data_IF_442200305863
#
_entry.id   IF_442200305863
#
_cell.length_a   1.000
_cell.length_b   1.000
_cell.length_c   1.000
_cell.angle_alpha   90.00
_cell.angle_beta   90.00
_cell.angle_gamma   90.00
#
_symmetry.space_group_name_H-M   'P 1'
#
loop_
_entity.id
_entity.type
_entity.pdbx_description
1 polymer ?
#
# COMPACT_ATOMS: atom_id res chain seq x y z
N UNK A 1 26.19 -10.38 3.35
CA UNK A 1 24.73 -11.34 3.07
C UNK A 1 23.97 -11.58 4.21
N UNK A 2 22.59 -12.06 4.36
CA UNK A 2 21.57 -12.05 5.14
C UNK A 2 20.93 -13.17 4.84
N UNK A 3 20.88 -13.64 6.92
CA UNK A 3 19.78 -15.07 6.92
C UNK A 3 18.64 -14.75 6.26
N UNK A 4 17.97 -16.09 6.27
CA UNK A 4 16.53 -15.55 5.78
C UNK A 4 15.78 -15.13 7.09
N UNK A 5 16.25 -15.12 8.60
CA UNK A 5 16.02 -14.32 9.81
C UNK A 5 16.68 -13.00 10.15
N UNK A 6 17.63 -12.68 9.69
CA UNK A 6 18.51 -11.37 9.41
C UNK A 6 17.12 -10.48 8.91
N UNK A 7 17.09 -11.04 7.12
CA UNK A 7 16.20 -10.61 6.26
C UNK A 7 14.87 -10.46 6.68
N UNK A 8 14.46 -11.14 7.22
CA UNK A 8 13.02 -10.69 8.07
C UNK A 8 12.90 -9.66 8.63
N UNK A 9 13.92 -9.74 9.84
CA UNK A 9 13.99 -8.54 10.54
C UNK A 9 13.99 -7.36 10.29
N UNK A 10 15.05 -6.91 9.03
CA UNK A 10 15.62 -5.99 8.25
C UNK A 10 13.99 -5.80 7.76
N UNK A 11 13.17 -6.21 7.01
CA UNK A 11 11.97 -6.26 6.44
C UNK A 11 10.87 -6.37 6.98
N UNK A 12 10.82 -6.30 8.12
CA UNK A 12 9.56 -6.47 8.79
C UNK A 12 8.41 -7.54 8.12
N UNK A 13 8.78 -8.56 7.66
CA UNK A 13 8.26 -9.54 6.75
C UNK A 13 8.58 -10.81 7.67
N UNK A 14 7.57 -12.10 7.77
CA UNK A 14 8.05 -13.15 8.33
C UNK A 14 9.35 -14.03 6.97
N UNK A 15 9.58 -14.97 7.84
CA UNK A 15 10.47 -16.17 6.98
C UNK A 15 9.37 -16.71 6.38
N UNK A 16 8.30 -16.89 6.46
CA UNK A 16 7.67 -17.84 5.53
C UNK A 16 6.72 -16.75 4.51
N UNK A 17 6.49 -15.35 4.90
CA UNK A 17 6.51 -14.51 3.68
C UNK A 17 7.59 -14.50 2.96
N UNK A 18 8.51 -14.12 3.30
CA UNK A 18 9.89 -14.19 2.26
C UNK A 18 9.84 -15.42 1.40
N UNK A 19 9.64 -16.49 1.89
CA UNK A 19 9.46 -17.76 1.27
C UNK A 19 8.22 -17.76 0.40
N UNK A 20 7.11 -17.39 0.51
CA UNK A 20 5.87 -17.26 -0.63
C UNK A 20 6.13 -15.96 -1.21
N UNK A 21 7.26 -15.25 -1.55
CA UNK A 21 7.95 -14.40 -2.36
C UNK A 21 8.63 -14.18 -3.31
N UNK A 22 9.63 -15.58 -2.69
CA UNK A 22 10.47 -16.25 -3.39
C UNK A 22 9.62 -16.92 -4.75
N UNK A 23 8.53 -18.29 -3.89
CA UNK A 23 8.18 -19.14 -4.73
C UNK A 23 6.97 -18.71 -5.58
N UNK A 24 6.30 -17.10 -5.12
CA UNK A 24 5.30 -16.33 -6.34
C UNK A 24 6.71 -15.89 -7.28
N UNK A 25 7.85 -15.79 -7.41
CA UNK A 25 8.66 -15.23 -8.98
C UNK A 25 8.66 -13.55 -8.23
N UNK A 26 8.33 -13.11 -7.04
CA UNK A 26 8.21 -11.66 -7.05
C UNK A 26 9.46 -11.28 -6.75
N UNK A 27 10.78 -11.76 -6.46
CA UNK A 27 11.97 -11.62 -6.08
C UNK A 27 13.11 -12.48 -7.43
N UNK A 28 14.11 -11.57 -7.46
CA UNK A 28 15.18 -12.10 -8.17
C UNK A 28 15.72 -13.28 -7.52
N UNK A 29 16.22 -14.31 -8.30
CA UNK A 29 16.61 -15.86 -7.70
C UNK A 29 17.56 -15.45 -6.13
N UNK A 30 17.14 -16.15 -5.53
CA UNK A 30 17.99 -15.79 -4.15
C UNK A 30 19.04 -16.98 -3.93
N UNK A 31 20.48 -16.69 -3.72
CA UNK A 31 21.18 -17.66 -3.29
C UNK A 31 21.23 -18.21 -1.98
N UNK A 32 22.21 -19.81 -2.28
CA UNK A 32 21.73 -20.37 -0.89
C UNK A 32 23.33 -20.65 -0.99
N UNK A 33 23.74 -20.76 0.85
CA UNK A 33 24.77 -21.53 1.07
C UNK A 33 24.84 -23.07 0.14
N UNK A 34 26.05 -23.44 1.03
CA UNK A 34 26.46 -25.06 0.57
C UNK A 34 25.70 -25.73 1.15
N UNK A 35 25.11 -25.43 2.45
CA UNK A 35 24.12 -26.17 3.21
C UNK A 35 22.71 -26.33 2.74
N UNK A 36 22.48 -25.10 1.16
CA UNK A 36 21.59 -24.81 1.56
C UNK A 36 20.31 -23.95 2.08
N UNK A 37 21.03 -23.19 2.78
CA UNK A 37 20.52 -22.27 3.66
C UNK A 37 19.84 -20.84 2.62
N UNK A 38 18.84 -20.24 2.90
CA UNK A 38 18.89 -18.77 1.93
C UNK A 38 20.12 -17.47 2.72
N UNK A 39 20.41 -17.13 1.38
CA UNK A 39 21.35 -15.60 1.95
C UNK A 39 20.67 -14.81 0.64
N UNK A 40 20.45 -13.68 1.74
CA UNK A 40 19.91 -12.52 0.85
C UNK A 40 20.69 -11.55 0.74
N UNK A 41 21.36 -10.43 -0.14
CA UNK A 41 22.26 -9.76 -0.47
C UNK A 41 21.61 -8.37 -0.27
N UNK A 42 22.15 -7.31 -0.06
CA UNK A 42 22.02 -5.90 -0.17
C UNK A 42 20.75 -5.26 -1.29
N UNK A 43 21.17 -5.95 -2.31
CA UNK A 43 20.27 -6.19 -3.13
C UNK A 43 18.52 -6.63 -2.98
N UNK A 44 18.81 -7.82 -2.70
CA UNK A 44 17.70 -8.12 -2.37
C UNK A 44 16.65 -8.04 -1.48
N UNK A 45 17.48 -7.33 -0.64
CA UNK A 45 16.59 -6.54 0.43
C UNK A 45 15.69 -5.59 0.21
N UNK A 46 16.88 -4.87 -0.50
CA UNK A 46 15.89 -3.79 -1.41
C UNK A 46 14.99 -3.85 -1.97
N UNK A 47 14.83 -4.89 -2.95
CA UNK A 47 13.51 -5.56 -3.91
C UNK A 47 12.52 -6.21 -3.16
N UNK A 48 12.87 -6.70 -1.99
CA UNK A 48 11.91 -6.97 -1.34
C UNK A 48 11.40 -6.28 -0.66
N UNK A 49 12.04 -4.98 0.37
CA UNK A 49 11.50 -3.62 0.19
C UNK A 49 10.52 -2.87 -0.73
N UNK A 50 10.90 -3.18 -2.09
CA UNK A 50 9.81 -2.28 -3.12
C UNK A 50 8.87 -3.42 -3.31
N UNK A 51 9.38 -4.41 -3.27
CA UNK A 51 8.04 -5.47 -3.31
C UNK A 51 6.97 -5.11 -2.51
N UNK A 52 7.11 -5.16 -1.32
CA UNK A 52 6.43 -4.68 0.04
C UNK A 52 5.71 -3.76 -0.28
N UNK A 53 6.42 -2.37 -0.56
CA UNK A 53 5.68 -0.86 -1.32
C UNK A 53 4.53 -1.09 -2.02
N UNK A 54 4.97 -1.81 -3.35
CA UNK A 54 4.01 -1.90 -4.66
C UNK A 54 2.64 -2.48 -3.93
N UNK A 55 2.68 -3.72 -3.16
CA UNK A 55 2.11 -4.71 -2.59
C UNK A 55 1.05 -4.10 -1.59
N UNK A 56 0.89 -2.77 -0.73
CA UNK A 56 0.38 -2.07 -0.12
C UNK A 56 0.38 -0.90 -0.95
N UNK A 57 0.48 -0.49 -2.08
CA UNK A 57 -0.24 0.25 -2.74
C UNK A 57 -0.91 -0.12 -3.74
N UNK A 58 -1.36 -1.49 -3.24
CA UNK A 58 -2.31 -1.90 -4.35
C UNK A 58 -1.97 -2.55 -5.88
N UNK A 59 -0.40 -2.73 -6.15
CA UNK A 59 -0.63 -3.23 -7.40
C UNK A 59 -0.79 -4.78 -7.31
N UNK A 60 -1.09 -5.14 -8.80
CA UNK A 60 -1.49 -6.36 -8.62
C UNK A 60 -0.08 -7.45 -9.06
N UNK A 61 -0.38 -8.67 -8.12
CA UNK A 61 0.93 -9.57 -8.03
C UNK A 61 1.08 -9.66 -9.27
N UNK A 62 0.39 -9.83 -10.41
CA UNK A 62 1.11 -10.42 -11.68
C UNK A 62 1.58 -9.15 -12.22
N UNK A 63 1.62 -8.17 -12.34
CA UNK A 63 2.59 -7.09 -12.71
C UNK A 63 3.71 -6.47 -11.47
N UNK A 64 3.73 -7.07 -10.90
CA UNK A 64 5.11 -7.05 -9.99
C UNK A 64 5.90 -8.00 -10.71
N UNK A 65 5.35 -9.55 -10.64
CA UNK A 65 5.56 -10.81 -11.36
C UNK A 65 6.40 -10.29 -12.80
N UNK A 66 5.81 -9.83 -13.69
CA UNK A 66 6.20 -9.39 -15.08
C UNK A 66 7.29 -7.88 -14.89
N UNK A 67 6.90 -7.47 -13.65
CA UNK A 67 8.12 -6.41 -13.39
C UNK A 67 9.33 -7.04 -12.84
N UNK A 68 9.21 -8.01 -12.16
CA UNK A 68 10.17 -8.85 -11.77
C UNK A 68 11.44 -9.87 -13.16
N UNK A 69 10.23 -9.90 -13.73
CA UNK A 69 10.60 -11.15 -14.76
C UNK A 69 11.75 -10.18 -15.92
N UNK A 70 10.72 -9.00 -16.28
CA UNK A 70 11.73 -7.57 -17.04
C UNK A 70 13.09 -7.27 -16.27
N UNK A 71 13.10 -7.17 -15.17
CA UNK A 71 14.16 -6.89 -14.25
C UNK A 71 15.37 -7.78 -14.77
N UNK A 72 15.27 -8.97 -14.13
CA UNK A 72 16.48 -10.01 -14.81
C UNK A 72 17.02 -10.06 -15.99
N UNK A 73 16.27 -9.66 -16.99
CA UNK A 73 16.14 -9.48 -18.48
C UNK A 73 17.48 -8.46 -18.91
N UNK A 74 17.52 -7.83 -17.67
CA UNK A 74 18.87 -6.23 -17.40
C UNK A 74 18.26 -5.33 -18.29
N UNK A 75 19.50 -4.45 -18.98
CA UNK A 75 19.15 -2.96 -19.25
C UNK A 75 18.29 -3.35 -20.61
N UNK A 76 18.04 -3.95 -21.43
CA UNK A 76 17.34 -4.08 -22.71
C UNK A 76 15.73 -3.99 -22.37
N UNK A 77 15.61 -4.33 -20.94
CA UNK A 77 13.68 -4.07 -20.95
C UNK A 77 13.63 -2.66 -19.84
N UNK A 78 14.75 -1.60 -20.01
CA UNK A 78 14.75 -0.38 -18.99
C UNK A 78 13.45 0.48 -18.89
N UNK A 79 13.12 0.63 -20.64
CA UNK A 79 12.11 1.33 -21.28
C UNK A 79 10.96 0.92 -20.56
N UNK A 80 10.66 -0.47 -20.89
CA UNK A 80 9.53 -0.98 -20.54
C UNK A 80 9.10 -0.86 -19.16
N UNK A 81 10.74 -0.97 -18.15
CA UNK A 81 10.08 -0.89 -16.67
C UNK A 81 10.03 0.46 -15.98
N UNK A 82 10.67 1.73 -16.96
CA UNK A 82 10.52 2.56 -16.80
C UNK A 82 8.97 3.47 -17.02
N UNK A 83 8.17 2.30 -17.92
CA UNK A 83 6.95 2.68 -18.10
C UNK A 83 5.71 2.19 -17.46
N UNK A 84 6.28 1.25 -16.59
CA UNK A 84 5.41 0.44 -15.74
C UNK A 84 5.77 1.13 -14.26
N UNK A 85 6.85 1.69 -14.17
CA UNK A 85 6.97 2.68 -13.08
C UNK A 85 6.22 3.80 -13.02
N UNK A 86 5.93 4.42 -13.92
CA UNK A 86 5.18 5.59 -14.54
C UNK A 86 3.58 5.11 -14.35
N UNK A 87 3.10 4.16 -14.72
CA UNK A 87 1.64 3.95 -14.27
C UNK A 87 1.72 3.67 -12.99
N UNK A 88 2.45 2.96 -12.44
CA UNK A 88 2.53 2.51 -10.39
C UNK A 88 2.23 4.04 -10.01
N UNK A 89 3.06 5.04 -10.29
CA UNK A 89 2.89 6.57 -9.61
C UNK A 89 1.51 7.09 -10.10
N UNK A 90 1.01 7.09 -11.43
CA UNK A 90 -0.45 6.95 -11.61
C UNK A 90 -1.23 6.65 -10.46
N UNK A 91 -0.95 5.43 -10.77
CA UNK A 91 -2.55 4.48 -9.61
C UNK A 91 -2.35 5.01 -8.22
N UNK A 92 -0.98 5.14 -7.91
CA UNK A 92 -1.16 5.35 -6.08
C UNK A 92 -1.29 6.85 -6.71
N UNK A 93 -1.04 7.66 -7.06
CA UNK A 93 -1.37 9.19 -7.13
C UNK A 93 -3.26 9.23 -6.85
N UNK A 94 -4.18 8.55 -7.64
CA UNK A 94 -5.00 8.07 -7.66
C UNK A 94 -5.71 8.13 -6.31
N UNK A 95 -4.53 7.11 -6.04
CA UNK A 95 -5.72 6.00 -4.73
C UNK A 95 -4.99 7.38 -3.43
N UNK A 96 -4.44 8.34 -3.69
CA UNK A 96 -3.73 9.45 -2.49
C UNK A 96 -5.14 10.31 -2.77
N UNK A 97 -5.23 10.96 -3.99
CA UNK A 97 -6.66 11.57 -4.04
C UNK A 97 -7.64 10.85 -3.58
N UNK A 98 -8.26 9.96 -3.97
CA UNK A 98 -9.49 9.48 -3.38
C UNK A 98 -9.44 9.25 -1.60
N UNK A 99 -8.09 8.37 -1.32
CA UNK A 99 -8.16 8.85 0.50
C UNK A 99 -8.30 10.99 0.82
N UNK A 100 -7.45 11.27 0.30
CA UNK A 100 -7.52 12.45 0.50
C UNK A 100 -8.97 12.75 0.92
N UNK A 101 -9.64 13.09 -0.45
CA UNK A 101 -11.43 13.25 -0.36
C UNK A 101 -11.97 12.52 0.55
N UNK A 102 -11.82 11.10 1.05
CA UNK A 102 -12.68 10.45 2.14
C UNK A 102 -12.71 10.86 3.23
N UNK A 103 -10.98 11.35 3.67
CA UNK A 103 -10.68 12.16 4.94
C UNK A 103 -11.31 13.45 5.14
N UNK A 104 -11.57 14.44 4.13
CA UNK A 104 -11.82 15.83 3.99
C UNK A 104 -13.80 15.48 4.09
N UNK A 105 -14.20 14.26 3.87
CA UNK A 105 -15.55 14.31 4.26
C UNK A 105 -15.90 13.35 5.32
N UNK A 106 -15.40 12.34 6.40
CA UNK A 106 -14.70 11.90 7.00
C UNK A 106 -14.92 13.05 8.64
N UNK A 107 -13.83 14.18 7.89
CA UNK A 107 -13.71 15.39 8.98
C UNK A 107 -14.79 16.35 8.72
N UNK A 108 -15.38 16.35 8.41
CA UNK A 108 -17.03 17.02 8.00
C UNK A 108 -17.43 16.69 8.81
N UNK A 109 -17.76 15.08 8.79
CA UNK A 109 -18.84 14.32 9.77
C UNK A 109 -18.37 14.93 11.01
N UNK A 110 -16.94 14.77 11.59
CA UNK A 110 -16.20 14.58 12.82
C UNK A 110 -16.73 16.34 13.32
N UNK A 111 -16.35 17.16 12.69
CA UNK A 111 -16.84 18.27 13.31
C UNK A 111 -18.60 18.21 13.19
N UNK A 112 -19.26 18.21 12.62
CA UNK A 112 -20.73 17.79 12.85
C UNK A 112 -21.22 17.27 14.30
N UNK A 113 -20.81 16.13 14.40
CA UNK A 113 -20.81 15.06 15.18
C UNK A 113 -20.49 16.36 16.71
N UNK A 114 -19.39 16.76 16.32
CA UNK A 114 -18.62 17.66 17.83
C UNK A 114 -19.59 18.57 18.21
N UNK A 115 -20.57 19.27 17.35
CA UNK A 115 -21.25 20.30 17.62
C UNK A 115 -22.56 19.69 18.07
N UNK A 116 -23.19 18.53 17.91
CA UNK A 116 -24.12 18.06 18.28
C UNK A 116 -23.99 17.39 19.50
N UNK A 117 -22.66 17.07 19.68
CA UNK A 117 -22.37 16.49 21.40
C UNK A 117 -22.65 17.47 22.61
N UNK A 118 -22.52 18.88 22.19
CA UNK A 118 -22.49 20.14 23.05
C UNK A 118 -23.86 20.57 23.08
N UNK A 119 -24.69 19.95 22.34
CA UNK A 119 -26.62 19.97 22.59
C UNK A 119 -26.85 18.58 23.32
N UNK A 120 -27.24 18.99 24.32
CA UNK A 120 -28.34 17.60 25.13
C UNK A 120 -29.64 17.11 24.31
N UNK A 121 -29.90 18.05 24.04
CA UNK A 121 -31.13 17.42 23.41
C UNK A 121 -31.01 16.98 21.60
N UNK A 122 -29.80 16.80 21.15
CA UNK A 122 -29.47 16.15 20.51
C UNK A 122 -29.41 14.09 19.96
N UNK A 123 -29.31 13.98 21.64
CA UNK A 123 -29.48 12.71 22.20
C UNK A 123 -30.69 12.13 21.59
N UNK A 124 -31.46 12.68 21.61
CA UNK A 124 -33.13 12.13 20.95
C UNK A 124 -33.29 12.40 19.18
N UNK A 125 -32.43 12.97 18.57
CA UNK A 125 -32.46 12.83 17.39
C UNK A 125 -32.43 11.28 16.86
N UNK A 126 -33.32 11.33 15.43
CA UNK A 126 -33.53 10.04 14.77
C UNK A 126 -32.27 9.94 13.81
N UNK A 127 -32.28 9.21 13.20
CA UNK A 127 -31.08 8.76 12.21
C UNK A 127 -30.91 9.89 10.46
N UNK A 128 -32.52 9.75 11.10
CA UNK A 128 -33.06 10.82 9.33
C UNK A 128 -33.06 12.62 9.84
N UNK A 129 -33.47 12.98 10.67
CA UNK A 129 -33.45 14.34 11.23
C UNK A 129 -31.55 14.71 11.69
N UNK A 130 -31.03 13.75 11.85
CA UNK A 130 -29.27 13.82 11.96
C UNK A 130 -29.16 14.18 10.71
N UNK A 131 -29.29 13.56 9.73
CA UNK A 131 -28.96 13.76 8.45
C UNK A 131 -29.09 14.49 7.53
N UNK A 132 -30.60 15.13 7.56
CA UNK A 132 -30.83 16.28 7.12
C UNK A 132 -30.60 17.95 7.91
N UNK A 133 -29.73 17.63 9.41
CA UNK A 133 -29.33 18.79 9.82
C UNK A 133 -27.65 18.54 9.34
N UNK A 134 -27.03 17.75 9.16
CA UNK A 134 -26.14 17.39 8.28
C UNK A 134 -25.96 18.09 6.82
N UNK A 135 -26.78 17.63 6.08
CA UNK A 135 -27.02 17.89 4.41
C UNK A 135 -27.64 19.99 4.66
N UNK A 136 -28.19 20.19 5.50
CA UNK A 136 -28.30 21.99 5.75
C UNK A 136 -27.10 22.44 5.75
N UNK A 137 -25.92 21.67 6.56
CA UNK A 137 -24.54 22.29 7.11
C UNK A 137 -23.75 22.68 5.79
N UNK A 138 -23.99 21.50 5.00
CA UNK A 138 -22.71 21.48 3.58
C UNK A 138 -23.90 22.28 2.42
N UNK A 139 -25.29 22.51 2.85
CA UNK A 139 -25.56 23.71 2.11
C UNK A 139 -25.00 25.28 2.15
N UNK A 140 -24.84 25.35 3.51
CA UNK A 140 -24.35 26.63 3.88
C UNK A 140 -23.06 27.50 3.54
N UNK A 141 -22.11 26.14 3.22
CA UNK A 141 -20.82 26.24 3.03
C UNK A 141 -20.75 26.27 1.20
N UNK A 142 -21.24 26.09 0.46
CA UNK A 142 -21.91 26.79 -0.78
C UNK A 142 -22.07 28.41 -0.87
#
# INVERSE_FOLDING_TARGET
MYSAKEAAEMTGLSTAALRYYEKEQLLPQIARTSQKYRQYSDSDIEWIKMVQCLRRANVPIQSVKKYIALLVQGGKTMEQRYGMVQDYIRDIQEQMDQLQNALALTREKSAFYEKLLKEPSSRDLTYLEEWELFKNEEGKEE
#
